data_IF_487027639564
#
_entry.id   IF_487027639564
#
_cell.length_a   1.000
_cell.length_b   1.000
_cell.length_c   1.000
_cell.angle_alpha   90.00
_cell.angle_beta   90.00
_cell.angle_gamma   90.00
#
_symmetry.space_group_name_H-M   'P 1'
#
loop_
_entity.id
_entity.type
_entity.pdbx_description
1 polymer ?
#
# COMPACT_ATOMS: atom_id res chain seq x y z
N UNK A 1 9.80 6.64 -6.84
CA UNK A 1 9.82 4.81 -6.64
C UNK A 1 8.56 4.26 -6.78
N UNK A 2 7.81 3.76 -7.29
CA UNK A 2 5.93 3.44 -6.57
C UNK A 2 6.61 2.26 -5.97
N UNK A 3 5.64 2.16 -4.31
CA UNK A 3 5.40 1.43 -3.44
C UNK A 3 4.18 0.69 -3.91
N UNK A 4 4.70 -0.91 -3.97
CA UNK A 4 3.44 -1.54 -4.47
C UNK A 4 3.26 -2.26 -3.44
N UNK A 5 2.00 -2.50 -2.67
CA UNK A 5 1.65 -3.90 -2.10
C UNK A 5 0.80 -4.72 -2.65
N UNK A 6 1.37 -5.63 -2.45
CA UNK A 6 0.82 -7.16 -3.32
C UNK A 6 0.17 -8.02 -2.31
N UNK A 7 -0.83 -7.97 -2.34
CA UNK A 7 -2.19 -8.99 -1.59
C UNK A 7 -3.63 -9.64 -2.77
N UNK A 8 -3.88 -10.58 -1.85
CA UNK A 8 -4.68 -11.22 -2.89
C UNK A 8 -6.27 -10.61 -2.59
N UNK A 9 -6.34 -9.21 -1.76
CA UNK A 9 -7.62 -8.40 -1.42
C UNK A 9 -7.93 -8.91 0.04
N UNK A 10 -7.32 -9.84 0.76
CA UNK A 10 -8.12 -10.03 1.78
C UNK A 10 -7.76 -8.99 3.28
N UNK A 11 -8.50 -9.38 4.28
CA UNK A 11 -9.11 -8.02 4.84
C UNK A 11 -7.16 -7.03 5.78
N UNK A 12 -6.13 -8.16 5.69
CA UNK A 12 -5.13 -8.26 6.40
C UNK A 12 -4.69 -7.46 5.02
N UNK A 13 -4.79 -7.91 4.23
CA UNK A 13 -3.63 -7.59 3.14
C UNK A 13 -4.36 -5.60 2.65
N UNK A 14 -5.64 -5.21 2.85
CA UNK A 14 -5.90 -4.04 2.65
C UNK A 14 -5.79 -2.98 4.13
N UNK A 15 -5.70 -3.52 5.70
CA UNK A 15 -4.84 -3.09 6.78
C UNK A 15 -3.33 -2.92 6.43
N UNK A 16 -2.78 -3.45 5.65
CA UNK A 16 -1.50 -3.74 5.01
C UNK A 16 -1.21 -2.57 4.44
N UNK A 17 -2.33 -1.93 3.60
CA UNK A 17 -2.12 -0.93 2.27
C UNK A 17 -2.49 0.12 3.38
N UNK A 18 -3.44 0.27 3.87
CA UNK A 18 -3.76 1.51 4.72
C UNK A 18 -2.16 1.86 5.95
N UNK A 19 -1.75 1.24 6.42
CA UNK A 19 -0.51 1.66 7.09
C UNK A 19 0.67 1.94 6.63
N UNK A 20 0.34 1.63 5.16
CA UNK A 20 1.76 1.65 4.43
C UNK A 20 1.57 2.94 3.44
N UNK A 21 0.36 3.54 2.94
CA UNK A 21 -0.13 4.54 2.65
C UNK A 21 0.30 5.43 4.00
N UNK A 22 -0.35 5.67 5.22
CA UNK A 22 0.34 6.28 6.13
C UNK A 22 1.61 6.29 6.74
N UNK A 23 2.20 5.26 6.49
CA UNK A 23 3.77 5.68 6.46
C UNK A 23 4.30 6.54 5.46
N UNK A 24 3.77 6.32 4.12
CA UNK A 24 4.66 6.78 2.90
C UNK A 24 4.54 8.19 3.49
N UNK A 25 3.14 8.69 3.56
CA UNK A 25 2.51 10.04 4.13
C UNK A 25 3.14 10.59 4.89
N UNK A 26 3.52 10.65 6.43
CA UNK A 26 5.10 10.79 7.34
C UNK A 26 6.07 11.00 6.50
N UNK A 27 6.61 10.18 5.29
CA UNK A 27 8.16 9.89 5.33
C UNK A 27 7.87 11.35 4.13
N UNK A 28 6.84 11.74 3.76
CA UNK A 28 6.44 12.64 2.48
C UNK A 28 6.32 12.06 1.16
N UNK A 29 6.75 10.81 1.19
CA UNK A 29 6.39 10.01 -0.01
C UNK A 29 4.90 10.00 -0.57
N UNK A 30 3.67 11.39 -0.81
CA UNK A 30 3.01 11.16 -1.23
C UNK A 30 2.59 10.67 -2.55
N UNK A 31 1.59 10.12 -2.83
CA UNK A 31 1.27 8.98 -4.23
C UNK A 31 1.72 8.20 -5.17
N UNK A 32 2.94 7.69 -4.10
CA UNK A 32 3.48 6.90 -4.40
C UNK A 32 3.50 5.08 -3.86
N UNK A 33 2.08 4.61 -2.94
CA UNK A 33 1.77 3.26 -2.81
C UNK A 33 0.85 3.41 -3.66
N UNK A 34 0.77 1.97 -3.96
CA UNK A 34 -0.52 1.30 -5.28
C UNK A 34 -0.94 -0.06 -4.38
N UNK A 35 -1.86 -0.39 -4.50
CA UNK A 35 -2.68 -1.77 -4.07
C UNK A 35 -2.33 -2.22 -5.24
N UNK A 36 -2.00 -3.70 -5.46
CA UNK A 36 -2.38 -5.02 -6.92
C UNK A 36 -2.29 -6.34 -6.26
N UNK A 37 -3.80 -6.11 -7.05
CA UNK A 37 -3.87 -7.87 -6.99
C UNK A 37 -3.57 -8.33 -8.08
N UNK A 38 -2.97 -9.30 -7.65
CA UNK A 38 -2.37 -10.49 -8.37
C UNK A 38 -3.69 -11.27 -8.48
N UNK A 39 -4.20 -11.57 -9.80
CA UNK A 39 -5.18 -12.59 -9.80
C UNK A 39 -4.47 -14.06 -10.28
#
# INVERSE_FOLDING_TARGET
MRIQVLGSGCPTCKKLFEITQKAAAELGLKDQVEYVTGG
#
